data_IF_134032538441
#
_entry.id   IF_134032538441
#
_cell.length_a   1.000
_cell.length_b   1.000
_cell.length_c   1.000
_cell.angle_alpha   90.00
_cell.angle_beta   90.00
_cell.angle_gamma   90.00
#
_symmetry.space_group_name_H-M   'P 1'
#
loop_
_entity.id
_entity.type
_entity.pdbx_description
1 polymer ?
#
# COMPACT_ATOMS: atom_id res chain seq x y z
N UNK A 1 10.75 -22.26 -8.41
CA UNK A 1 9.57 -23.10 -7.78
C UNK A 1 7.84 -22.24 -7.98
N UNK A 2 7.62 -20.91 -7.87
CA UNK A 2 6.65 -20.50 -7.93
C UNK A 2 5.67 -19.96 -9.17
N UNK A 3 6.65 -20.47 -10.81
CA UNK A 3 6.09 -19.76 -11.67
C UNK A 3 4.67 -19.79 -12.05
N UNK A 4 4.70 -21.07 -11.78
CA UNK A 4 3.60 -21.98 -13.13
C UNK A 4 2.29 -22.15 -12.17
N UNK A 5 2.15 -21.80 -10.97
CA UNK A 5 0.53 -21.50 -10.18
C UNK A 5 0.35 -20.46 -10.38
N UNK A 6 -1.25 -20.17 -9.96
CA UNK A 6 -1.88 -19.09 -9.92
C UNK A 6 -1.16 -17.81 -8.89
N UNK A 7 -0.81 -18.55 -8.12
CA UNK A 7 -0.16 -17.14 -7.06
C UNK A 7 1.04 -16.66 -7.77
N UNK A 8 1.58 -17.46 -8.37
CA UNK A 8 2.98 -17.10 -9.10
C UNK A 8 2.92 -15.97 -10.31
N UNK A 9 1.73 -16.13 -11.51
CA UNK A 9 0.92 -15.40 -12.33
C UNK A 9 0.05 -13.69 -11.36
N UNK A 10 -0.02 -13.74 -10.55
CA UNK A 10 -0.38 -13.08 -9.47
C UNK A 10 0.56 -11.99 -9.19
N UNK A 11 1.63 -13.11 -9.27
CA UNK A 11 3.42 -12.34 -8.49
C UNK A 11 3.77 -11.58 -9.54
N UNK A 12 4.18 -12.19 -10.76
CA UNK A 12 4.61 -11.25 -12.05
C UNK A 12 3.51 -9.83 -12.09
N UNK A 13 2.15 -10.32 -12.50
CA UNK A 13 1.76 -8.55 -12.45
C UNK A 13 1.70 -7.96 -11.40
N UNK A 14 1.80 -8.27 -9.82
CA UNK A 14 2.08 -6.96 -9.01
C UNK A 14 3.65 -7.08 -9.04
N UNK A 15 4.53 -7.34 -9.68
CA UNK A 15 5.92 -7.12 -9.77
C UNK A 15 6.10 -5.90 -11.14
N UNK A 16 5.14 -5.48 -11.78
CA UNK A 16 5.59 -5.05 -12.92
C UNK A 16 4.19 -4.03 -12.70
N UNK A 17 3.68 -4.02 -11.39
CA UNK A 17 2.56 -2.86 -10.97
C UNK A 17 3.71 -2.32 -10.38
N UNK A 18 4.85 -2.95 -9.57
CA UNK A 18 5.60 -2.48 -8.40
C UNK A 18 6.79 -1.81 -9.21
N UNK A 19 7.21 -2.14 -10.66
CA UNK A 19 7.83 -1.48 -11.30
C UNK A 19 7.54 -0.18 -12.09
N UNK A 20 6.08 0.00 -12.37
CA UNK A 20 5.82 1.59 -12.60
C UNK A 20 5.41 2.48 -11.77
N UNK A 21 5.22 1.90 -10.27
CA UNK A 21 5.23 2.80 -9.19
C UNK A 21 6.85 3.38 -8.98
N UNK A 22 7.69 2.83 -9.16
CA UNK A 22 9.12 2.61 -8.88
C UNK A 22 9.84 3.93 -9.60
N UNK A 23 8.94 3.81 -11.13
CA UNK A 23 9.40 5.37 -11.76
C UNK A 23 8.47 6.99 -11.01
N UNK A 24 7.36 6.67 -10.33
CA UNK A 24 6.82 7.52 -9.71
C UNK A 24 8.08 8.27 -8.55
N UNK A 25 8.31 6.45 -8.00
CA UNK A 25 9.15 6.90 -6.48
C UNK A 25 10.91 7.48 -6.67
N UNK A 26 11.32 7.18 -8.36
CA UNK A 26 12.31 8.25 -8.40
C UNK A 26 12.08 9.30 -9.12
N UNK A 27 10.83 9.93 -9.54
CA UNK A 27 10.39 11.47 -9.91
C UNK A 27 10.21 12.28 -8.47
N UNK A 28 9.98 11.47 -7.53
CA UNK A 28 9.88 12.01 -6.31
C UNK A 28 11.54 11.76 -4.92
N UNK A 29 12.31 11.24 -5.77
CA UNK A 29 13.68 11.24 -5.10
C UNK A 29 13.27 10.24 -3.90
N UNK A 30 12.67 9.66 -3.60
CA UNK A 30 12.10 8.43 -2.44
C UNK A 30 12.00 7.30 -2.82
N UNK A 31 12.90 6.45 -2.14
CA UNK A 31 12.76 4.50 -2.39
C UNK A 31 11.23 4.28 -2.67
N UNK A 32 11.32 3.28 -3.44
CA UNK A 32 9.21 2.73 -3.35
C UNK A 32 9.24 2.90 -2.20
N UNK A 33 9.67 1.68 -0.91
CA UNK A 33 9.18 1.75 0.29
C UNK A 33 8.62 2.79 0.77
N UNK A 34 9.42 3.49 1.08
CA UNK A 34 9.04 5.71 1.78
C UNK A 34 7.94 5.64 1.17
N UNK A 35 7.66 5.90 -0.66
CA UNK A 35 6.39 6.20 -1.18
C UNK A 35 5.06 5.63 -0.82
N UNK A 36 5.15 3.71 -0.17
CA UNK A 36 4.02 3.18 -0.10
C UNK A 36 3.55 3.69 1.38
N UNK A 37 4.77 4.24 2.54
CA UNK A 37 3.90 4.15 3.85
C UNK A 37 3.62 5.48 3.60
N UNK A 38 4.66 6.43 2.65
CA UNK A 38 4.25 7.74 3.06
C UNK A 38 2.49 8.04 2.06
N UNK A 39 2.26 7.50 1.25
CA UNK A 39 0.80 7.15 0.75
C UNK A 39 -0.04 7.02 1.49
N UNK A 40 -0.06 5.94 2.56
CA UNK A 40 -0.36 5.23 3.06
C UNK A 40 -0.88 6.29 4.68
N UNK A 41 -0.12 6.85 4.98
CA UNK A 41 0.17 7.82 5.94
C UNK A 41 -0.89 9.00 5.33
N UNK A 42 -0.45 9.35 4.20
CA UNK A 42 -1.39 10.85 3.63
C UNK A 42 -2.48 10.49 3.87
N UNK A 43 -3.52 9.49 3.67
CA UNK A 43 -5.06 9.34 3.71
C UNK A 43 -5.47 9.57 4.85
N UNK A 44 -6.33 10.25 4.85
CA UNK A 44 -7.06 10.84 5.92
C UNK A 44 -8.25 10.12 6.36
N UNK A 45 -8.74 9.02 5.58
CA UNK A 45 -9.45 8.02 6.73
C UNK A 45 -8.30 6.63 7.19
N UNK A 46 -7.09 6.85 7.73
CA UNK A 46 -6.59 6.37 7.93
C UNK A 46 -5.80 6.68 9.48
N UNK A 47 -6.13 6.24 10.38
CA UNK A 47 -5.29 6.01 11.71
C UNK A 47 -4.48 5.74 11.45
N UNK A 48 -3.96 4.51 11.63
CA UNK A 48 -2.57 3.99 11.90
C UNK A 48 -1.68 3.45 10.60
N UNK A 49 -0.92 3.31 10.51
CA UNK A 49 0.26 2.46 9.47
C UNK A 49 0.93 1.59 10.40
N UNK A 50 1.00 0.21 10.02
CA UNK A 50 1.83 -0.38 10.66
C UNK A 50 2.67 -1.15 9.22
N UNK A 51 3.70 -0.96 10.08
CA UNK A 51 5.22 -1.29 9.31
C UNK A 51 6.08 -1.95 9.94
N UNK A 52 6.55 -3.36 9.20
CA UNK A 52 7.40 -4.19 9.74
C UNK A 52 8.86 -4.02 9.15
N UNK A 53 9.72 -4.47 9.98
CA UNK A 53 10.84 -4.16 10.05
C UNK A 53 12.07 -5.44 10.70
N UNK A 54 12.40 -6.46 9.60
CA UNK A 54 13.22 -7.38 10.08
C UNK A 54 14.72 -7.04 10.84
N UNK A 55 15.22 -5.33 10.53
CA UNK A 55 16.46 -5.32 11.08
C UNK A 55 16.33 -3.69 11.42
N UNK A 56 17.18 -3.28 13.04
CA UNK A 56 16.89 -1.82 12.77
C UNK A 56 17.22 -0.88 12.20
N UNK A 57 17.43 -1.00 10.80
CA UNK A 57 17.98 0.00 9.63
C UNK A 57 17.37 -0.11 9.02
N UNK A 58 16.17 -0.90 9.00
CA UNK A 58 14.84 -1.09 7.63
C UNK A 58 13.54 -0.57 8.38
N UNK A 59 14.08 -0.36 9.94
CA UNK A 59 12.62 0.65 10.22
C UNK A 59 13.04 1.86 10.66
N UNK A 60 14.60 2.22 10.54
CA UNK A 60 14.84 3.81 10.31
C UNK A 60 14.35 4.31 9.00
N UNK A 61 14.54 3.65 8.04
CA UNK A 61 14.33 3.98 6.83
C UNK A 61 12.56 3.62 6.47
N UNK A 62 12.19 3.55 7.03
CA UNK A 62 10.18 2.98 7.00
C UNK A 62 10.55 4.27 7.81
N UNK A 63 10.41 4.86 8.52
CA UNK A 63 10.32 5.69 9.84
C UNK A 63 10.62 7.42 8.55
N UNK A 64 11.81 7.31 7.75
CA UNK A 64 12.18 8.59 7.27
C UNK A 64 10.60 8.50 6.33
N UNK A 65 10.30 7.87 6.01
CA UNK A 65 8.90 8.38 5.16
C UNK A 65 8.28 9.41 5.27
N UNK A 66 7.97 9.37 6.42
CA UNK A 66 7.37 10.39 7.32
C UNK A 66 7.48 11.79 6.54
N UNK A 67 8.77 12.68 6.46
CA UNK A 67 9.56 13.44 6.00
C UNK A 67 8.74 13.28 4.42
N UNK A 68 8.46 12.56 3.63
CA UNK A 68 7.98 12.61 2.25
C UNK A 68 6.22 12.64 2.00
N UNK A 69 5.60 12.93 3.05
CA UNK A 69 4.18 12.77 3.78
C UNK A 69 3.27 13.57 2.84
N UNK A 70 4.29 15.35 3.18
CA UNK A 70 3.96 16.50 2.28
C UNK A 70 4.38 16.34 0.70
N UNK A 71 4.74 15.34 0.29
CA UNK A 71 5.15 15.26 -1.07
C UNK A 71 3.84 14.34 -1.90
N UNK A 72 3.25 13.76 -1.11
CA UNK A 72 2.11 13.16 -1.97
C UNK A 72 0.92 14.12 -1.99
N UNK A 73 1.34 14.86 -3.32
CA UNK A 73 0.27 15.88 -3.55
C UNK A 73 -1.42 14.93 -4.56
N UNK A 74 -2.13 15.95 -4.55
CA UNK A 74 -3.27 15.20 -5.32
C UNK A 74 -3.04 14.77 -6.71
N UNK A 75 -1.86 15.57 -7.52
CA UNK A 75 -1.29 14.81 -8.79
C UNK A 75 -0.76 13.33 -8.52
N UNK A 76 0.05 13.21 -7.81
CA UNK A 76 0.59 11.94 -7.14
C UNK A 76 -0.28 11.00 -7.14
N UNK A 77 -1.05 11.38 -6.05
CA UNK A 77 -2.11 10.38 -5.38
C UNK A 77 -2.67 9.79 -6.99
N UNK A 78 -3.26 10.54 -8.25
CA UNK A 78 -3.90 10.36 -8.92
C UNK A 78 -3.01 9.41 -10.31
N UNK A 79 -1.51 9.73 -10.01
CA UNK A 79 -0.32 8.78 -10.86
C UNK A 79 -0.75 7.53 -10.11
N UNK A 80 -0.76 7.62 -9.17
CA UNK A 80 -0.48 6.03 -8.08
C UNK A 80 -1.74 5.89 -8.70
N UNK A 81 -2.71 6.06 -8.42
CA UNK A 81 -4.45 5.16 -8.74
C UNK A 81 -4.48 4.54 -10.03
N UNK A 82 -4.00 5.89 -10.79
CA UNK A 82 -3.75 5.07 -12.41
C UNK A 82 -2.73 3.65 -12.52
N UNK A 83 -2.42 3.36 -11.60
CA UNK A 83 -1.56 1.98 -11.99
C UNK A 83 -1.65 1.16 -11.12
N UNK A 84 -2.83 1.76 -9.56
CA UNK A 84 -2.94 0.22 -8.44
C UNK A 84 -4.37 -0.07 -9.27
N UNK A 85 -5.22 0.29 -9.97
CA UNK A 85 -6.54 0.75 -10.32
C UNK A 85 -7.66 -0.25 -8.97
N UNK A 86 -7.20 -0.11 -7.74
CA UNK A 86 -7.88 -0.64 -6.77
C UNK A 86 -9.16 0.35 -6.24
N UNK A 87 -10.21 -0.56 -5.97
CA UNK A 87 -11.28 -0.01 -5.67
C UNK A 87 -11.53 -0.54 -4.65
N UNK A 88 -11.61 -0.61 -3.44
CA UNK A 88 -12.22 -0.59 -2.47
C UNK A 88 -13.56 -1.57 -2.37
N UNK A 89 -14.14 -2.72 -2.52
CA UNK A 89 -14.90 -3.00 -1.95
C UNK A 89 -15.81 -2.83 -0.48
N UNK A 90 -17.13 -3.03 -0.59
CA UNK A 90 -17.53 -2.99 0.58
C UNK A 90 -17.52 -4.53 1.23
N UNK A 91 -17.00 -4.62 2.56
CA UNK A 91 -16.94 -5.94 3.21
C UNK A 91 -18.61 -6.48 2.89
N UNK A 92 -18.64 -7.83 2.01
CA UNK A 92 -20.06 -8.47 2.01
C UNK A 92 -20.57 -8.68 3.43
N UNK A 93 -21.31 -8.45 3.75
CA UNK A 93 -22.46 -8.76 5.04
C UNK A 93 -22.18 -10.66 4.94
N UNK A 94 -21.41 -10.78 6.14
CA UNK A 94 -21.50 -12.77 6.30
C UNK A 94 -22.39 -12.84 7.04
N UNK A 95 -23.10 -14.45 6.79
CA UNK A 95 -24.10 -14.78 7.63
C UNK A 95 -23.92 -15.03 8.86
N UNK A 96 -23.09 -14.60 9.36
CA UNK A 96 -22.46 -14.73 10.87
C UNK A 96 -22.30 -12.75 11.28
N UNK A 97 -22.13 -11.81 10.49
CA UNK A 97 -22.23 -10.35 11.37
C UNK A 97 -23.51 -10.38 12.57
N UNK A 98 -24.62 -10.66 12.20
CA UNK A 98 -25.89 -10.59 12.73
C UNK A 98 -25.36 -11.92 13.96
N UNK A 99 -24.14 -12.27 14.53
CA UNK A 99 -24.37 -12.91 15.56
C UNK A 99 -23.50 -12.01 17.05
N UNK A 100 -22.81 -11.26 16.04
CA UNK A 100 -22.60 -9.97 17.71
C UNK A 100 -23.91 -9.58 17.56
N UNK A 101 -25.22 -9.27 17.09
CA UNK A 101 -26.18 -8.43 17.61
C UNK A 101 -26.81 -9.54 18.95
N UNK A 102 -26.83 -10.60 18.68
CA UNK A 102 -27.93 -11.16 19.91
C UNK A 102 -27.34 -11.55 21.21
N UNK A 103 -26.06 -10.75 21.61
CA UNK A 103 -25.62 -11.03 23.11
C UNK A 103 -25.82 -9.32 23.95
N UNK A 104 -26.13 -8.22 23.03
CA UNK A 104 -26.41 -7.26 23.51
C UNK A 104 -28.26 -6.64 23.29
#
# INVERSE_FOLDING_TARGET
>A
MFRADPLGAMFDEHVAMANQLKTIAEELGCSLPKVSIAWATANENMSTVMVGASHPSQLEENLKALEFVSTITPEVKAKIDAVVNFLPTLSKLEAWDDVHSRHL
#
